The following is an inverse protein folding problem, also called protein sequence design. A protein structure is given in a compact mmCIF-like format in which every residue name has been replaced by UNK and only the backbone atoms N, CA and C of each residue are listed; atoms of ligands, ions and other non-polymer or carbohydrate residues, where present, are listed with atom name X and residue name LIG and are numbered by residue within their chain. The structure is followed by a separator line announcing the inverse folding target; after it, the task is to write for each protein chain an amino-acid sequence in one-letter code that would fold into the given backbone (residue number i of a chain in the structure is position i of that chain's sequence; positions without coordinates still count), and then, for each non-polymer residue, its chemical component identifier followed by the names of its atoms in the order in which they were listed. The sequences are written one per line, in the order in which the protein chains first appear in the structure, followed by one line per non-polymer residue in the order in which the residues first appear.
data_IF_045922297304
#
_entry.id   IF_045922297304
#
_cell.length_a   1.000
_cell.length_b   1.000
_cell.length_c   1.000
_cell.angle_alpha   90.00
_cell.angle_beta   90.00
_cell.angle_gamma   90.00
#
_symmetry.space_group_name_H-M   'P 1'
#
loop_
_entity.id
_entity.type
_entity.pdbx_description
1 polymer ?
#
# COMPACT_ATOMS: atom_id res chain seq x y z
N UNK A 1 -14.72 14.06 -23.39
CA UNK A 1 -14.53 14.95 -22.59
C UNK A 1 -15.06 15.87 -21.93
N UNK A 2 -15.42 15.91 -20.98
CA UNK A 2 -15.81 17.39 -19.96
C UNK A 2 -14.97 18.50 -19.99
N UNK A 3 -15.39 19.52 -20.76
CA UNK A 3 -14.37 20.47 -20.13
C UNK A 3 -14.69 21.11 -18.95
N UNK A 4 -13.84 20.91 -18.26
CA UNK A 4 -13.51 21.61 -16.93
C UNK A 4 -13.48 23.22 -16.68
N UNK A 5 -14.08 23.94 -16.18
CA UNK A 5 -14.53 25.33 -16.38
C UNK A 5 -14.05 26.03 -14.61
N UNK A 6 -13.58 27.52 -15.16
CA UNK A 6 -13.26 27.67 -13.68
C UNK A 6 -14.56 28.61 -12.49
N UNK A 7 -15.68 28.23 -13.47
CA UNK A 7 -17.65 28.11 -12.71
C UNK A 7 -17.76 26.60 -12.55
N UNK A 8 -17.22 25.74 -12.41
CA UNK A 8 -17.37 24.12 -12.22
C UNK A 8 -16.29 24.24 -10.98
N UNK A 9 -15.50 24.68 -10.70
CA UNK A 9 -14.27 24.65 -9.98
C UNK A 9 -15.17 25.33 -8.11
N UNK A 10 -15.86 25.95 -9.25
CA UNK A 10 -16.78 26.72 -7.88
C UNK A 10 -17.48 26.26 -6.99
N UNK A 11 -18.24 25.20 -7.34
CA UNK A 11 -19.64 24.40 -7.56
C UNK A 11 -19.43 23.30 -6.23
N UNK A 12 -19.94 23.21 -4.96
CA UNK A 12 -19.38 21.89 -4.26
C UNK A 12 -20.25 21.08 -5.02
N UNK A 13 -21.57 21.01 -6.25
CA UNK A 13 -22.02 19.84 -6.31
C UNK A 13 -21.26 18.63 -7.79
N UNK A 14 -20.60 20.11 -8.48
CA UNK A 14 -19.29 19.32 -9.49
C UNK A 14 -17.94 18.80 -8.92
N UNK A 15 -17.98 19.51 -7.46
CA UNK A 15 -16.78 19.01 -7.19
C UNK A 15 -16.87 17.39 -6.21
N UNK A 16 -17.94 17.30 -5.85
CA UNK A 16 -18.60 15.67 -5.12
C UNK A 16 -18.65 14.73 -6.47
N UNK A 17 -19.39 15.27 -7.44
CA UNK A 17 -19.14 14.41 -8.80
C UNK A 17 -17.80 14.00 -9.28
N UNK A 18 -16.70 15.34 -9.06
CA UNK A 18 -15.05 14.96 -9.31
C UNK A 18 -14.90 13.99 -8.50
N UNK A 19 -15.05 13.74 -6.91
CA UNK A 19 -14.25 12.97 -5.85
C UNK A 19 -14.95 11.68 -6.57
N UNK A 20 -16.04 11.63 -6.75
CA UNK A 20 -16.81 9.88 -6.98
C UNK A 20 -16.63 9.48 -8.28
N UNK A 21 -15.95 10.11 -9.55
CA UNK A 21 -14.97 10.17 -10.11
C UNK A 21 -13.67 9.27 -10.16
N UNK A 22 -13.25 10.11 -9.03
CA UNK A 22 -11.88 9.96 -8.48
C UNK A 22 -11.87 8.53 -7.53
N UNK A 23 -13.05 8.59 -6.67
CA UNK A 23 -13.28 7.24 -6.42
C UNK A 23 -12.89 5.66 -7.10
N UNK A 24 -14.13 5.82 -8.47
CA UNK A 24 -13.85 5.10 -9.73
C UNK A 24 -12.27 4.67 -10.10
N UNK A 25 -11.89 5.83 -10.36
CA UNK A 25 -10.11 5.93 -10.82
C UNK A 25 -9.67 5.13 -10.10
N UNK A 26 -9.46 5.43 -8.91
CA UNK A 26 -8.77 4.69 -7.95
C UNK A 26 -9.45 3.02 -7.72
N UNK A 27 -10.39 2.85 -7.46
CA UNK A 27 -10.57 1.18 -7.36
C UNK A 27 -10.41 0.68 -8.77
N UNK A 28 -10.39 1.48 -9.92
CA UNK A 28 -9.73 0.08 -10.77
C UNK A 28 -8.54 0.71 -11.39
N UNK A 29 -7.85 1.03 -10.27
CA UNK A 29 -6.45 1.85 -10.93
C UNK A 29 -6.31 2.54 -11.97
N UNK A 30 -7.01 3.03 -12.60
CA UNK A 30 -7.14 3.80 -13.99
C UNK A 30 -6.36 4.49 -14.12
N UNK A 31 -4.69 4.47 -14.77
CA UNK A 31 -3.61 5.57 -14.71
C UNK A 31 -3.93 6.73 -16.04
N UNK A 32 -4.41 6.05 -16.80
CA UNK A 32 -5.17 6.89 -17.90
C UNK A 32 -5.72 8.55 -18.10
N UNK A 33 -7.25 7.62 -17.39
CA UNK A 33 -7.85 9.14 -16.64
C UNK A 33 -7.39 9.19 -15.34
N UNK A 34 -6.80 9.07 -14.83
CA UNK A 34 -5.81 9.98 -13.80
C UNK A 34 -4.82 10.78 -13.96
N UNK A 35 -3.82 10.37 -15.51
CA UNK A 35 -3.10 11.14 -15.96
C UNK A 35 -4.06 12.36 -16.52
N UNK A 36 -4.93 11.86 -17.27
CA UNK A 36 -5.86 13.16 -17.98
C UNK A 36 -6.50 13.87 -17.29
N UNK A 37 -7.10 13.68 -16.04
CA UNK A 37 -7.95 14.21 -14.74
C UNK A 37 -6.93 15.33 -14.31
N UNK A 38 -5.79 14.39 -13.51
CA UNK A 38 -4.64 15.42 -12.63
C UNK A 38 -3.84 16.36 -13.76
N UNK A 39 -3.59 16.43 -15.03
CA UNK A 39 -2.93 17.43 -15.87
C UNK A 39 -4.11 18.25 -16.26
N UNK A 40 -5.48 18.18 -16.50
CA UNK A 40 -6.14 19.03 -16.23
C UNK A 40 -6.84 19.56 -15.06
N UNK A 41 -7.03 19.04 -13.61
CA UNK A 41 -7.26 20.04 -12.71
C UNK A 41 -6.15 20.97 -12.07
N UNK A 42 -4.84 20.46 -12.64
CA UNK A 42 -3.49 21.10 -12.21
C UNK A 42 -3.65 22.07 -12.78
N UNK A 43 -3.60 21.98 -14.62
CA UNK A 43 -3.66 23.13 -15.33
C UNK A 43 -4.79 24.20 -15.00
N UNK A 44 -6.13 24.02 -14.64
CA UNK A 44 -7.07 24.62 -14.55
C UNK A 44 -6.61 25.29 -12.68
N UNK A 45 -6.37 24.75 -11.55
CA UNK A 45 -5.78 25.30 -11.12
C UNK A 45 -4.82 26.35 -11.10
N UNK A 46 -3.85 26.04 -11.71
CA UNK A 46 -3.06 26.97 -11.58
C UNK A 46 -3.23 28.61 -12.23
N UNK A 47 -3.91 28.54 -12.85
CA UNK A 47 -4.40 29.72 -13.94
C UNK A 47 -5.46 30.23 -13.30
N UNK A 48 -6.34 29.47 -11.99
CA UNK A 48 -7.99 30.06 -11.62
C UNK A 48 -7.56 30.14 -9.74
N UNK A 49 -6.30 29.69 -8.80
CA UNK A 49 -6.48 29.58 -7.58
C UNK A 49 -6.87 30.97 -7.09
N UNK A 50 -6.58 31.66 -7.61
CA UNK A 50 -6.89 33.24 -6.91
C UNK A 50 -8.12 33.44 -7.27
N UNK A 51 -9.29 32.62 -8.03
CA UNK A 51 -10.78 32.71 -8.51
C UNK A 51 -11.76 31.65 -7.73
N UNK A 52 -10.61 31.36 -7.34
CA UNK A 52 -11.53 29.85 -6.36
C UNK A 52 -11.88 30.89 -4.69
N UNK A 53 -13.28 31.03 -4.60
CA UNK A 53 -13.28 31.67 -3.12
C UNK A 53 -13.59 30.82 -1.82
N UNK A 54 -13.80 29.62 -2.03
CA UNK A 54 -13.82 28.47 -1.04
C UNK A 54 -12.94 28.07 -0.88
N UNK A 55 -12.42 28.06 0.58
CA UNK A 55 -10.79 27.57 0.75
C UNK A 55 -11.06 25.92 0.92
N UNK A 56 -12.00 25.95 1.66
CA UNK A 56 -12.46 23.69 1.69
C UNK A 56 -12.45 23.55 0.13
N UNK A 57 -13.69 24.08 -0.78
CA UNK A 57 -13.63 23.87 -1.57
C UNK A 57 -11.99 23.80 -2.78
N UNK A 58 -11.21 24.86 -2.28
CA UNK A 58 -9.75 24.60 -2.66
C UNK A 58 -8.64 23.35 -2.33
N UNK A 59 -9.20 23.39 -0.85
CA UNK A 59 -8.64 21.96 -0.59
C UNK A 59 -8.83 20.81 -0.84
N UNK A 60 -10.18 20.47 -1.10
CA UNK A 60 -10.73 19.42 -1.62
C UNK A 60 -9.85 18.98 -3.09
N UNK A 61 -10.12 19.95 -4.09
CA UNK A 61 -9.56 19.86 -5.17
C UNK A 61 -8.02 19.61 -5.10
N UNK A 62 -7.18 20.21 -4.08
CA UNK A 62 -5.93 19.77 -3.65
C UNK A 62 -5.68 18.36 -3.39
N UNK A 63 -6.53 17.88 -2.02
CA UNK A 63 -6.85 16.46 -2.20
C UNK A 63 -6.61 15.48 -3.74
N UNK A 64 -7.96 16.29 -4.02
CA UNK A 64 -7.98 15.34 -5.19
C UNK A 64 -6.93 14.70 -6.35
N UNK A 65 -6.15 16.11 -6.66
CA UNK A 65 -5.24 16.38 -7.33
C UNK A 65 -4.36 15.25 -6.87
N UNK A 66 -3.87 15.44 -4.96
CA UNK A 66 -3.17 14.43 -4.85
C UNK A 66 -2.77 12.51 -4.56
N UNK A 67 -4.60 12.54 -4.42
CA UNK A 67 -5.13 10.92 -4.62
C UNK A 67 -4.91 10.73 -6.21
N UNK A 68 -4.80 11.42 -7.44
CA UNK A 68 -4.56 11.23 -8.90
C UNK A 68 -3.20 10.79 -8.81
N UNK A 69 -1.94 11.87 -8.55
CA UNK A 69 -0.67 11.26 -8.39
C UNK A 69 -0.18 10.37 -7.26
N UNK A 70 -0.64 9.59 -6.46
CA UNK A 70 -0.34 8.85 -6.30
C UNK A 70 -1.05 7.49 -7.21
N UNK A 71 -2.10 7.63 -7.49
CA UNK A 71 -2.02 6.75 -8.72
C UNK A 71 -1.30 6.50 -9.97
N UNK A 72 -0.59 7.77 -10.33
CA UNK A 72 0.17 8.11 -11.00
C UNK A 72 1.55 8.14 -10.26
N UNK A 73 1.93 7.46 -9.71
CA UNK A 73 3.03 7.10 -8.76
C UNK A 73 4.82 7.13 -10.05
N UNK A 74 4.35 6.07 -10.26
CA UNK A 74 5.41 5.63 -10.88
C UNK A 74 6.08 6.16 -12.30
N UNK A 75 5.12 7.30 -12.37
CA UNK A 75 5.37 8.52 -13.82
C UNK A 75 5.62 9.52 -13.22
N UNK A 76 5.01 10.23 -11.96
CA UNK A 76 6.43 10.99 -11.11
C UNK A 76 8.13 11.46 -11.60
N UNK A 77 8.08 12.50 -11.48
CA UNK A 77 9.37 13.26 -11.03
C UNK A 77 10.26 12.51 -9.41
N UNK A 78 11.05 12.30 -9.19
CA UNK A 78 11.53 12.40 -7.61
C UNK A 78 11.16 13.94 -7.39
N UNK A 79 10.99 14.77 -7.86
CA UNK A 79 10.78 15.90 -6.98
C UNK A 79 9.16 16.05 -7.01
N UNK A 80 8.77 15.47 -7.32
CA UNK A 80 7.49 15.50 -7.62
C UNK A 80 6.92 14.68 -6.30
N UNK A 81 7.55 13.21 -6.20
CA UNK A 81 7.21 12.16 -5.28
C UNK A 81 7.30 12.87 -3.87
N UNK A 82 9.13 13.60 -4.09
CA UNK A 82 9.12 14.41 -2.50
C UNK A 82 7.96 15.37 -1.96
N UNK A 83 7.29 16.04 -2.96
CA UNK A 83 6.60 16.75 -2.89
C UNK A 83 5.22 16.78 -2.46
N UNK A 84 4.86 15.22 -3.02
CA UNK A 84 3.37 15.02 -2.38
C UNK A 84 3.77 13.52 -1.00
N UNK A 85 4.36 13.40 -1.24
CA UNK A 85 5.41 13.05 0.12
C UNK A 85 5.58 13.77 1.35
N UNK A 86 5.51 15.49 0.77
CA UNK A 86 5.64 16.58 2.46
C UNK A 86 4.32 16.99 2.67
N UNK A 87 3.68 17.07 1.63
CA UNK A 87 2.29 18.34 1.45
C UNK A 87 1.13 17.38 1.98
N UNK A 88 0.82 15.70 1.37
CA UNK A 88 -0.28 14.83 1.13
C UNK A 88 -0.11 13.22 1.04
N UNK A 89 1.15 12.79 2.03
CA UNK A 89 1.15 11.60 2.61
C UNK A 89 0.13 11.44 3.29
N UNK A 90 -0.98 11.82 4.12
CA UNK A 90 -1.63 11.67 4.91
C UNK A 90 -3.29 11.67 4.13
N UNK A 91 -2.96 11.71 2.85
CA UNK A 91 -4.27 11.50 1.70
C UNK A 91 -3.44 9.89 1.87
N UNK A 92 -2.49 10.06 0.80
CA UNK A 92 -2.29 8.51 0.50
C UNK A 92 -2.20 7.35 1.49
N UNK A 93 -1.82 7.00 2.64
CA UNK A 93 -2.05 6.53 3.94
C UNK A 93 -3.32 6.08 3.81
N UNK A 94 -4.73 7.20 3.64
CA UNK A 94 -5.75 7.00 3.72
C UNK A 94 -6.27 6.15 2.52
N UNK A 95 -5.86 5.76 1.43
CA UNK A 95 -6.19 5.49 0.34
C UNK A 95 -6.52 3.99 0.57
N UNK A 96 -7.86 3.52 0.54
CA UNK A 96 -7.90 2.28 1.08
C UNK A 96 -7.53 0.99 -0.16
N UNK A 97 -7.43 1.71 -1.22
CA UNK A 97 -7.08 0.32 -2.41
C UNK A 97 -5.70 0.48 -3.16
N UNK A 98 -4.44 1.40 -2.30
CA UNK A 98 -3.03 1.69 -2.41
C UNK A 98 -2.31 1.01 -1.38
N UNK A 99 -1.45 0.38 -1.53
CA UNK A 99 -0.60 0.13 -1.03
C UNK A 99 1.33 0.78 -1.11
N UNK A 100 1.42 1.81 0.01
CA UNK A 100 2.18 2.37 -0.35
C UNK A 100 3.26 1.77 -0.43
N UNK A 101 3.94 0.74 0.42
CA UNK A 101 5.02 -0.04 0.25
C UNK A 101 5.24 -0.64 -0.83
N UNK A 102 4.37 -1.54 -1.35
CA UNK A 102 4.18 -1.85 -3.09
C UNK A 102 4.26 -0.60 -3.70
N UNK A 103 4.09 0.41 -3.92
CA UNK A 103 4.03 1.34 -5.23
C UNK A 103 5.26 1.96 -4.89
N UNK A 104 6.33 2.41 -3.85
CA UNK A 104 7.59 2.66 -3.87
C UNK A 104 8.75 1.62 -4.10
N UNK A 105 8.20 0.30 -3.87
CA UNK A 105 8.84 -0.65 -4.24
C UNK A 105 9.17 -0.87 -5.94
N UNK A 106 7.89 -0.85 -6.57
CA UNK A 106 7.94 -0.54 -8.04
C UNK A 106 8.36 0.54 -8.37
N UNK A 107 8.35 1.51 -7.84
CA UNK A 107 9.26 2.68 -8.08
C UNK A 107 10.67 2.79 -8.29
N UNK A 108 10.99 2.37 -7.14
CA UNK A 108 12.59 2.29 -6.62
C UNK A 108 13.01 1.04 -7.29
N UNK A 109 12.79 -0.14 -8.23
CA UNK A 109 12.81 -1.27 -8.98
C UNK A 109 13.28 -0.36 -10.17
N UNK A 110 12.78 0.83 -10.42
CA UNK A 110 13.76 1.72 -12.08
C UNK A 110 14.53 2.64 -11.73
N UNK A 111 14.64 2.68 -10.38
CA UNK A 111 16.75 3.31 -10.28
C UNK A 111 17.38 2.87 -9.78
N UNK A 112 18.70 2.76 -10.40
CA UNK A 112 20.48 2.37 -10.23
C UNK A 112 20.26 1.63 -8.61
N UNK A 113 20.87 0.86 -8.71
CA UNK A 113 21.01 0.39 -7.66
C UNK A 113 21.72 0.87 -6.44
N UNK A 114 22.48 1.73 -6.93
CA UNK A 114 23.85 2.53 -6.43
C UNK A 114 23.09 3.85 -6.06
N UNK A 115 21.57 4.04 -6.19
CA UNK A 115 21.20 5.28 -6.02
C UNK A 115 19.76 5.26 -5.24
N UNK A 116 19.46 3.66 -5.05
CA UNK A 116 18.24 3.63 -4.35
C UNK A 116 18.06 3.83 -2.99
N UNK A 117 19.27 3.47 -2.53
CA UNK A 117 19.25 4.17 -0.91
C UNK A 117 19.42 5.66 -0.61
N UNK A 118 19.85 5.74 -1.76
CA UNK A 118 19.96 7.64 -1.78
C UNK A 118 18.51 8.51 -1.76
N UNK A 119 17.52 7.45 -2.87
CA UNK A 119 16.28 8.41 -2.84
C UNK A 119 15.30 7.73 -1.19
N UNK A 120 15.77 6.58 -1.03
CA UNK A 120 14.93 5.96 -0.32
C UNK A 120 15.04 7.23 1.31
N UNK A 121 16.05 7.67 1.57
CA UNK A 121 17.00 8.70 2.55
C UNK A 121 16.25 9.89 2.14
N UNK A 122 16.00 10.32 1.03
CA UNK A 122 15.30 11.24 0.28
C UNK A 122 13.60 11.59 1.14
N UNK A 123 13.12 10.15 1.00
CA UNK A 123 11.68 9.70 1.54
C UNK A 123 11.61 9.72 2.87
N UNK A 124 12.51 9.12 3.64
CA UNK A 124 12.65 9.17 5.00
C UNK A 124 12.57 10.59 5.86
N UNK A 125 13.59 10.96 5.02
CA UNK A 125 13.98 12.59 5.49
C UNK A 125 12.41 13.57 5.78
N UNK A 126 11.55 13.60 4.27
CA UNK A 126 10.54 14.15 4.10
C UNK A 126 9.40 13.85 5.09
N UNK A 127 9.58 12.24 5.20
CA UNK A 127 8.16 12.04 6.65
C UNK A 127 8.41 11.81 7.62
N UNK A 128 9.77 12.03 8.34
CA UNK A 128 10.32 12.41 9.30
C UNK A 128 9.59 13.74 9.88
N UNK A 129 9.58 14.39 9.06
CA UNK A 129 9.31 16.08 9.33
C UNK A 129 7.60 16.15 8.99
N UNK A 130 7.39 15.45 8.55
CA UNK A 130 5.87 15.90 8.09
C UNK A 130 4.77 16.06 9.20
N UNK A 131 3.88 16.81 8.93
CA UNK A 131 3.21 17.75 9.99
C UNK A 131 1.48 17.54 9.71
N UNK A 132 1.77 16.34 9.02
CA UNK A 132 0.16 16.06 8.52
C UNK A 132 -0.67 15.41 9.40
N UNK A 133 -1.82 15.88 10.01
CA UNK A 133 -2.62 14.82 11.13
C UNK A 133 -2.62 13.68 10.16
N UNK A 134 -2.76 12.52 10.73
CA UNK A 134 -3.21 10.94 10.47
C UNK A 134 -4.35 10.77 11.40
N UNK A 135 -4.30 11.05 12.93
CA UNK A 135 -5.44 10.23 13.39
C UNK A 135 -6.11 11.48 13.96
N UNK A 136 -7.24 11.34 14.67
CA UNK A 136 -8.02 12.57 15.71
C UNK A 136 -7.39 12.25 16.83
N UNK A 137 -7.23 11.42 17.47
CA UNK A 137 -6.59 11.14 18.62
C UNK A 137 -5.28 11.93 19.21
N UNK A 138 -5.02 12.64 19.89
CA UNK A 138 -3.62 13.13 20.61
C UNK A 138 -2.68 11.93 21.13
N UNK A 139 -1.40 12.36 20.99
CA UNK A 139 -0.41 11.22 21.35
C UNK A 139 -0.21 11.70 22.71
N UNK A 140 -0.17 10.63 23.25
CA UNK A 140 0.21 11.00 24.71
C UNK A 140 1.84 10.34 25.31
N UNK A 141 2.26 11.22 25.29
CA UNK A 141 3.60 11.17 25.36
C UNK A 141 4.01 11.87 26.76
N UNK A 142 4.55 11.08 28.22
CA UNK A 142 4.86 11.47 29.00
C UNK A 142 4.41 12.80 29.95
N UNK A 143 2.88 12.01 29.82
CA UNK A 143 1.76 13.49 30.44
C UNK A 143 1.32 14.25 29.29
N UNK A 144 2.20 14.52 28.36
CA UNK A 144 1.85 15.46 27.44
C UNK A 144 0.64 15.41 26.02
N UNK A 145 -0.21 15.69 25.48
CA UNK A 145 -1.05 15.91 24.41
C UNK A 145 -0.17 16.50 23.29
N UNK A 146 0.31 15.77 22.28
CA UNK A 146 0.97 15.48 21.39
C UNK A 146 -0.11 15.80 20.09
N UNK A 147 -0.08 16.70 19.37
CA UNK A 147 -0.53 16.79 18.10
C UNK A 147 -0.25 15.52 16.97
N UNK A 148 -1.59 14.48 16.54
CA UNK A 148 -1.28 13.48 16.11
C UNK A 148 -0.75 13.35 14.41
N UNK A 149 0.56 13.85 14.69
CA UNK A 149 1.06 13.85 13.22
C UNK A 149 1.79 12.87 12.93
N UNK A 150 1.85 12.61 11.13
CA UNK A 150 2.85 11.69 10.83
C UNK A 150 4.30 11.78 11.82
N UNK A 151 5.04 12.30 11.65
CA UNK A 151 6.60 12.77 12.15
C UNK A 151 6.24 12.64 13.59
N UNK A 152 5.08 13.03 14.67
CA UNK A 152 4.55 12.41 16.11
C UNK A 152 4.39 10.87 15.95
N UNK A 153 3.84 10.25 15.24
CA UNK A 153 3.76 8.79 15.34
C UNK A 153 4.92 8.24 15.37
N UNK A 154 5.69 8.71 13.72
CA UNK A 154 6.93 8.11 13.69
C UNK A 154 8.02 8.07 14.82
N UNK A 155 8.11 9.04 15.43
CA UNK A 155 8.95 9.35 16.84
C UNK A 155 8.56 8.78 17.67
N UNK A 156 7.05 8.41 18.15
CA UNK A 156 6.85 7.55 19.11
C UNK A 156 6.88 6.05 18.83
N UNK A 157 6.87 5.44 17.68
CA UNK A 157 7.48 4.07 17.05
C UNK A 157 9.24 4.11 17.41
N UNK A 158 9.64 5.25 16.83
CA UNK A 158 11.37 5.23 16.91
C UNK A 158 11.76 4.77 18.11
N UNK A 159 10.92 5.60 19.30
CA UNK A 159 11.09 5.75 20.88
C UNK A 159 11.12 4.39 21.59
N UNK A 160 10.13 3.52 21.23
CA UNK A 160 9.80 2.20 21.92
C UNK A 160 10.64 1.07 21.27
N UNK A 161 11.57 1.42 19.81
CA UNK A 161 11.67 0.09 19.12
C UNK A 161 12.91 0.48 18.64
N UNK A 162 13.45 1.85 18.56
CA UNK A 162 14.50 2.24 17.89
C UNK A 162 14.58 2.49 16.36
N UNK A 163 15.38 3.13 16.03
CA UNK A 163 15.90 3.81 14.39
C UNK A 163 16.31 2.77 13.83
N UNK A 164 16.77 1.36 13.97
CA UNK A 164 17.22 0.45 13.07
C UNK A 164 15.61 -0.24 13.13
N UNK A 165 16.01 -1.43 11.34
CA UNK A 165 14.62 -2.19 11.07
C UNK A 165 14.49 -2.91 12.28
N UNK A 166 13.14 -3.26 12.03
CA UNK A 166 12.29 -4.27 13.26
C UNK A 166 11.88 -5.44 12.38
N UNK A 167 11.82 -6.49 13.23
CA UNK A 167 11.41 -7.16 12.63
C UNK A 167 9.31 -7.49 12.59
N UNK A 168 8.62 -8.43 12.44
CA UNK A 168 7.13 -8.51 12.44
C UNK A 168 6.44 -8.84 13.45
N UNK A 169 7.23 -9.29 14.47
CA UNK A 169 7.33 -9.37 16.02
C UNK A 169 7.36 -8.51 16.87
N UNK A 170 8.32 -7.93 16.45
CA UNK A 170 8.09 -6.69 17.01
C UNK A 170 7.08 -5.17 16.76
N UNK A 171 7.02 -5.34 16.18
CA UNK A 171 5.99 -4.36 15.50
C UNK A 171 4.60 -4.75 15.71
N UNK A 172 4.24 -5.88 15.89
CA UNK A 172 3.44 -6.56 16.86
C UNK A 172 3.12 -6.65 18.47
N UNK A 173 4.36 -6.40 18.96
CA UNK A 173 4.08 -6.27 20.22
C UNK A 173 4.11 -4.65 20.35
N UNK A 174 4.47 -4.01 19.17
CA UNK A 174 3.33 -2.55 19.74
C UNK A 174 2.51 -2.59 19.48
N UNK A 175 2.30 -3.03 18.53
CA UNK A 175 0.54 -2.85 18.06
C UNK A 175 -0.40 -3.54 19.10
N UNK A 176 0.26 -4.38 20.30
CA UNK A 176 -0.83 -4.80 21.06
C UNK A 176 -0.42 -4.38 22.40
N UNK A 177 0.65 -3.49 22.73
CA UNK A 177 0.79 -3.12 24.33
C UNK A 177 1.22 -1.52 24.11
N UNK A 178 1.10 -1.00 23.00
CA UNK A 178 1.21 0.46 22.53
C UNK A 178 -0.44 1.42 23.16
N UNK A 179 -0.26 2.35 24.68
CA UNK A 179 -1.46 2.63 25.00
C UNK A 179 -2.06 3.69 23.88
N UNK A 180 -1.26 4.19 22.75
CA UNK A 180 -1.76 5.82 22.05
C UNK A 180 -2.48 4.43 20.69
N UNK A 181 -1.78 3.38 20.38
CA UNK A 181 -2.04 2.72 19.14
C UNK A 181 -3.62 1.54 19.50
N UNK A 182 -3.73 1.46 20.68
CA UNK A 182 -5.00 0.60 21.32
C UNK A 182 -6.45 1.44 21.27
N UNK A 183 -6.09 3.09 21.15
CA UNK A 183 -6.97 3.89 21.44
C UNK A 183 -7.96 4.32 20.43
N UNK A 184 -7.02 4.17 18.94
CA UNK A 184 -7.31 4.39 18.21
C UNK A 184 -8.91 3.55 17.18
N UNK A 185 -9.53 4.29 16.23
CA UNK A 185 -10.50 3.45 15.21
C UNK A 185 -9.46 2.31 15.07
N UNK A 186 -10.35 1.36 14.52
CA UNK A 186 -9.83 0.23 13.72
C UNK A 186 -9.71 0.40 12.17
N UNK A 187 -10.15 1.79 11.58
CA UNK A 187 -9.82 2.39 10.55
C UNK A 187 -8.33 3.34 11.01
N UNK A 188 -8.11 4.17 12.10
CA UNK A 188 -7.18 4.96 12.21
C UNK A 188 -6.24 3.45 12.68
N UNK A 189 -6.07 2.56 13.10
CA UNK A 189 -5.19 1.18 13.18
C UNK A 189 -4.81 0.71 11.79
N UNK A 190 -5.57 1.09 10.95
CA UNK A 190 -4.98 0.53 9.76
C UNK A 190 -4.01 1.82 8.66
N UNK A 191 -4.80 2.80 9.10
CA UNK A 191 -3.98 3.93 8.34
C UNK A 191 -2.61 3.94 9.25
N UNK A 192 -2.69 4.22 10.24
CA UNK A 192 -1.29 4.22 10.87
C UNK A 192 0.02 2.77 10.80
N UNK A 193 -0.55 1.91 10.27
CA UNK A 193 -0.53 0.47 10.69
C UNK A 193 0.38 0.49 8.88
N UNK A 194 0.03 0.78 7.79
CA UNK A 194 0.26 1.56 6.17
C UNK A 194 1.41 2.80 6.33
N UNK A 195 1.31 3.44 7.43
CA UNK A 195 2.58 4.51 7.45
C UNK A 195 3.76 3.45 7.87
N UNK A 196 3.63 3.04 9.19
CA UNK A 196 4.54 2.43 9.66
C UNK A 196 5.12 0.91 8.62
N UNK A 197 4.31 0.05 8.19
CA UNK A 197 4.80 -0.45 6.67
C UNK A 197 5.55 0.23 6.04
N UNK A 198 5.09 0.90 5.34
CA UNK A 198 5.85 2.28 4.45
C UNK A 198 7.05 2.65 5.16
N UNK A 199 7.33 2.95 6.11
CA UNK A 199 8.48 3.54 6.88
C UNK A 199 9.74 2.42 7.25
N UNK A 200 9.28 1.25 7.76
CA UNK A 200 9.84 -0.28 7.83
C UNK A 200 10.53 -0.87 6.30
N UNK A 201 10.06 -0.55 4.96
CA UNK A 201 10.12 -0.64 3.90
C UNK A 201 11.53 0.75 3.09
N UNK A 202 11.29 1.72 4.01
CA UNK A 202 11.99 2.39 3.60
C UNK A 202 13.36 2.74 4.24
N UNK A 203 13.38 1.43 5.51
CA UNK A 203 14.90 1.18 6.14
C UNK A 203 15.51 0.20 5.37
N UNK A 204 14.92 -0.67 4.81
CA UNK A 204 15.90 -1.80 4.16
C UNK A 204 16.55 -1.11 3.04
N UNK A 205 17.60 -1.49 2.99
CA UNK A 205 19.08 -1.58 2.44
C UNK A 205 18.58 -2.01 0.97
N UNK A 206 18.99 -1.51 -0.16
CA UNK A 206 18.84 -2.30 -1.48
C UNK A 206 19.54 -3.16 -1.51
N UNK A 207 20.63 -3.10 -1.03
CA UNK A 207 22.01 -3.70 -1.09
C UNK A 207 21.63 -5.35 -0.19
N UNK A 208 20.76 -5.10 0.72
CA UNK A 208 20.44 -6.77 0.83
C UNK A 208 19.53 -7.60 0.64
N UNK A 209 19.97 -8.73 0.28
CA UNK A 209 18.42 -9.94 0.39
C UNK A 209 16.87 -8.89 0.50
N UNK A 210 16.35 -8.51 2.15
CA UNK A 210 15.53 -8.08 2.15
C UNK A 210 15.01 -7.01 1.86
N UNK A 211 15.76 -6.17 1.55
CA UNK A 211 15.64 -4.97 0.89
C UNK A 211 15.73 -5.08 -0.91
N UNK A 212 16.00 -5.56 -0.97
CA UNK A 212 16.45 -5.94 -2.68
C UNK A 212 14.75 -5.69 -3.15
N UNK A 213 14.67 -4.91 -4.67
CA UNK A 213 13.31 -4.39 -5.16
C UNK A 213 13.09 -5.53 -6.52
N UNK A 214 14.01 -6.11 -6.91
CA UNK A 214 14.33 -6.77 -8.07
C UNK A 214 13.78 -8.34 -7.40
N UNK A 215 12.81 -8.73 -8.70
CA UNK A 215 12.87 -10.27 -8.40
C UNK A 215 14.24 -10.85 -8.86
N UNK A 216 14.95 -11.89 -8.25
CA UNK A 216 16.48 -12.33 -8.16
C UNK A 216 16.22 -13.90 -8.10
N UNK A 217 17.09 -14.67 -8.94
CA UNK A 217 16.73 -15.81 -9.29
C UNK A 217 18.48 -16.28 -8.58
N UNK A 218 18.07 -17.26 -7.39
CA UNK A 218 19.16 -17.30 -6.13
C UNK A 218 19.29 -19.06 -6.73
N UNK A 219 20.59 -19.82 -6.81
CA UNK A 219 20.71 -21.06 -7.42
C UNK A 219 21.60 -21.69 -5.65
N UNK A 220 20.94 -22.58 -5.85
CA UNK A 220 21.25 -23.60 -4.34
C UNK A 220 22.75 -24.06 -4.47
N UNK A 221 23.98 -24.76 -3.61
CA UNK A 221 24.66 -25.05 -3.66
C UNK A 221 24.24 -26.56 -4.41
N UNK A 222 23.09 -27.25 -4.85
CA UNK A 222 22.73 -28.20 -5.68
C UNK A 222 22.68 -27.79 -6.97
N UNK A 223 22.62 -26.70 -7.57
CA UNK A 223 22.55 -26.42 -8.37
C UNK A 223 20.96 -26.14 -8.71
N UNK A 224 19.90 -25.87 -7.86
CA UNK A 224 18.67 -25.55 -8.18
C UNK A 224 18.77 -24.32 -8.26
N UNK A 225 17.30 -23.76 -9.16
CA UNK A 225 17.55 -22.37 -9.55
C UNK A 225 16.17 -22.25 -8.21
N UNK A 226 16.27 -21.07 -7.57
CA UNK A 226 14.72 -20.47 -6.73
C UNK A 226 14.66 -19.18 -7.50
N UNK A 227 13.76 -18.92 -7.86
CA UNK A 227 12.95 -17.49 -7.36
C UNK A 227 12.82 -17.12 -6.10
N UNK A 228 13.48 -16.27 -5.85
CA UNK A 228 13.33 -15.11 -4.37
C UNK A 228 12.09 -13.93 -4.76
N UNK A 229 11.03 -13.97 -4.52
CA UNK A 229 9.95 -12.85 -4.67
C UNK A 229 9.14 -13.04 -2.99
N UNK A 230 9.61 -11.77 -2.71
CA UNK A 230 8.94 -11.13 -1.37
C UNK A 230 8.99 -12.21 -0.06
N UNK A 231 10.38 -12.21 0.18
CA UNK A 231 10.99 -12.95 0.81
C UNK A 231 10.56 -14.59 1.18
N UNK A 232 10.21 -14.91 -0.48
CA UNK A 232 9.91 -16.38 0.00
C UNK A 232 11.09 -17.05 -1.48
N UNK A 233 11.59 -18.16 -1.44
CA UNK A 233 11.69 -18.89 -2.51
C UNK A 233 11.12 -19.64 -3.07
N UNK A 234 10.87 -19.70 -4.11
CA UNK A 234 9.76 -20.05 -5.23
C UNK A 234 10.83 -21.62 -6.52
N UNK A 235 10.84 -22.50 -5.79
CA UNK A 235 11.62 -23.58 -6.39
C UNK A 235 11.44 -23.44 -8.51
N UNK A 236 12.12 -23.10 -9.15
CA UNK A 236 11.97 -22.92 -11.09
C UNK A 236 12.22 -24.35 -10.96
N UNK A 237 11.39 -25.26 -11.62
CA UNK A 237 11.41 -27.02 -12.25
C UNK A 237 11.91 -26.20 -13.30
N UNK A 238 12.94 -27.26 -13.81
CA UNK A 238 14.10 -26.43 -14.91
C UNK A 238 13.57 -27.18 -16.40
N UNK A 239 12.27 -27.41 -16.93
CA UNK A 239 11.08 -27.94 -17.68
C UNK A 239 10.48 -26.45 -18.17
N UNK A 240 11.32 -25.49 -17.37
CA UNK A 240 10.03 -23.62 -18.34
C UNK A 240 11.48 -23.09 -18.61
N UNK A 241 13.04 -23.47 -18.68
CA UNK A 241 13.96 -22.38 -18.81
C UNK A 241 14.22 -22.51 -20.36
N UNK A 242 13.36 -22.94 -21.40
CA UNK A 242 13.53 -22.68 -22.64
C UNK A 242 12.23 -21.83 -23.06
N UNK A 243 11.73 -21.20 -22.85
CA UNK A 243 10.31 -20.60 -23.23
C UNK A 243 10.17 -19.07 -22.49
N UNK A 244 11.00 -18.27 -22.16
CA UNK A 244 10.57 -17.06 -21.46
C UNK A 244 9.31 -15.94 -21.88
N UNK A 245 8.45 -16.45 -23.08
CA UNK A 245 7.71 -15.59 -24.01
C UNK A 245 6.04 -16.02 -23.68
N UNK A 246 5.65 -17.35 -23.39
CA UNK A 246 4.55 -17.57 -23.66
C UNK A 246 4.14 -17.58 -21.75
N UNK A 247 4.09 -17.95 -21.03
CA UNK A 247 4.09 -18.37 -19.61
C UNK A 247 3.28 -17.42 -18.70
N UNK A 248 2.16 -16.65 -19.61
CA UNK A 248 1.41 -15.56 -18.76
C UNK A 248 -0.31 -16.57 -18.77
N UNK A 249 -0.49 -17.56 -19.53
CA UNK A 249 -1.56 -18.67 -19.57
C UNK A 249 -1.65 -19.50 -18.93
N UNK A 250 -0.54 -20.29 -18.02
CA UNK A 250 -0.59 -21.80 -17.76
C UNK A 250 -0.34 -21.26 -16.29
N UNK A 251 0.48 -20.74 -15.51
CA UNK A 251 0.39 -21.00 -14.37
C UNK A 251 -0.85 -20.41 -13.37
N UNK A 252 -1.77 -19.88 -14.28
CA UNK A 252 -2.95 -19.40 -12.98
C UNK A 252 -3.74 -20.22 -12.91
N UNK A 253 -3.82 -21.61 -14.15
CA UNK A 253 -4.28 -22.75 -13.56
C UNK A 253 -4.01 -23.48 -12.60
N UNK A 254 -2.98 -24.08 -12.97
CA UNK A 254 -1.60 -24.78 -11.83
C UNK A 254 -1.88 -24.52 -10.45
N UNK A 255 -1.86 -23.24 -10.32
CA UNK A 255 -1.52 -22.28 -9.19
C UNK A 255 -3.24 -22.55 -8.24
N UNK A 256 -3.84 -22.03 -9.34
CA UNK A 256 -5.58 -22.51 -8.75
C UNK A 256 -5.99 -23.75 -8.16
N UNK A 257 -5.48 -24.76 -8.87
CA UNK A 257 -5.68 -25.91 -8.05
C UNK A 257 -4.76 -26.84 -7.30
N UNK A 258 -3.98 -25.89 -7.19
CA UNK A 258 -2.58 -26.32 -6.13
C UNK A 258 -3.01 -25.65 -4.58
N UNK A 259 -3.82 -24.20 -4.67
CA UNK A 259 -3.99 -23.56 -3.50
C UNK A 259 -5.55 -24.16 -3.07
N UNK A 260 -6.55 -24.85 -3.97
CA UNK A 260 -7.52 -24.83 -3.87
C UNK A 260 -7.68 -26.22 -3.07
N UNK A 261 -6.34 -27.28 -3.28
CA UNK A 261 -6.06 -28.69 -2.52
C UNK A 261 -5.58 -28.45 -0.83
N UNK A 262 -4.29 -27.47 -1.29
CA UNK A 262 -4.22 -26.99 0.22
C UNK A 262 -5.32 -26.21 1.21
N UNK A 263 -6.34 -25.50 0.62
CA UNK A 263 -6.89 -24.78 1.47
C UNK A 263 -8.74 -26.10 1.67
N UNK A 264 -8.72 -27.20 1.33
CA UNK A 264 -9.14 -28.31 1.77
C UNK A 264 -8.59 -28.86 2.33
N UNK A 265 -7.55 -29.35 2.42
CA UNK A 265 -6.50 -29.75 3.19
C UNK A 265 -6.77 -29.66 4.73
N UNK A 266 -6.27 -27.97 4.84
CA UNK A 266 -6.57 -27.03 5.99
C UNK A 266 -7.85 -26.96 6.54
N UNK A 267 -9.13 -26.95 5.70
CA UNK A 267 -10.35 -26.88 6.29
C UNK A 267 -10.68 -28.34 6.67
N UNK A 268 -10.38 -29.53 6.37
CA UNK A 268 -10.71 -30.64 6.71
C UNK A 268 -9.54 -31.20 8.38
N UNK A 269 -8.82 -30.39 8.47
CA UNK A 269 -8.14 -30.81 9.51
C UNK A 269 -8.65 -29.54 10.62
N UNK A 270 -9.40 -28.42 10.50
CA UNK A 270 -9.77 -27.29 11.17
C UNK A 270 -10.90 -28.25 12.02
N UNK A 271 -11.98 -29.08 10.92
CA UNK A 271 -13.79 -29.15 10.86
C UNK A 271 -13.25 -30.66 12.08
N UNK A 272 -12.18 -31.29 12.36
CA UNK A 272 -11.61 -32.31 12.93
C UNK A 272 -11.72 -31.80 14.58
N UNK A 273 -11.25 -30.47 14.63
CA UNK A 273 -11.71 -29.49 15.89
C UNK A 273 -12.52 -29.56 16.61
N UNK A 274 -13.79 -29.31 15.72
CA UNK A 274 -14.83 -29.10 16.44
C UNK A 274 -15.92 -30.43 16.47
N UNK A 275 -16.64 -30.20 17.40
CA UNK A 275 -17.74 -31.36 17.66
C UNK A 275 -18.91 -31.55 16.48
N UNK A 276 -18.95 -32.74 16.42
CA UNK A 276 -19.85 -33.20 15.08
C UNK A 276 -21.10 -32.55 14.39
N UNK A 277 -22.29 -31.76 16.14
CA UNK A 277 -23.30 -30.98 15.75
C UNK A 277 -22.69 -29.78 16.10
N UNK A 278 -21.54 -28.80 16.07
CA UNK A 278 -21.54 -27.91 16.40
C UNK A 278 -21.91 -27.04 14.99
N UNK A 279 -22.31 -25.41 15.12
CA UNK A 279 -22.29 -24.77 13.94
C UNK A 279 -21.48 -24.47 13.18
N UNK A 280 -19.91 -24.37 13.84
CA UNK A 280 -18.72 -23.99 13.09
C UNK A 280 -18.02 -25.12 12.15
N UNK A 281 -18.44 -26.75 12.64
CA UNK A 281 -18.19 -27.78 12.26
C UNK A 281 -18.93 -27.52 10.60
N UNK A 282 -20.41 -27.47 10.68
CA UNK A 282 -20.81 -27.66 9.66
C UNK A 282 -20.91 -26.31 8.74
N UNK A 283 -20.41 -25.14 9.10
CA UNK A 283 -20.05 -24.32 8.44
C UNK A 283 -18.60 -24.88 7.52
N UNK A 284 -17.71 -25.17 8.20
CA UNK A 284 -16.22 -25.46 7.60
C UNK A 284 -16.84 -27.03 6.71
N UNK A 285 -17.89 -27.72 7.31
CA UNK A 285 -18.21 -28.70 5.87
C UNK A 285 -18.79 -28.28 4.67
N UNK A 286 -19.55 -26.90 5.09
CA UNK A 286 -19.95 -26.95 3.79
C UNK A 286 -19.37 -25.97 2.64
N UNK A 287 -18.17 -25.78 3.06
CA UNK A 287 -16.88 -25.05 2.59
C UNK A 287 -16.15 -25.93 1.71
N UNK A 288 -15.38 -27.20 2.66
CA UNK A 288 -15.18 -27.91 1.76
C UNK A 288 -16.04 -28.50 0.68
N UNK A 289 -17.28 -28.93 0.91
CA UNK A 289 -18.28 -29.15 -0.29
C UNK A 289 -18.55 -28.22 -1.35
N UNK A 290 -18.07 -27.02 -1.14
CA UNK A 290 -17.58 -26.00 -2.37
C UNK A 290 -16.64 -26.33 -3.25
N UNK A 291 -15.70 -26.26 -2.36
CA UNK A 291 -14.06 -26.66 -3.08
C UNK A 291 -14.05 -27.66 -3.89
N UNK A 292 -14.65 -28.76 -3.22
CA UNK A 292 -15.31 -29.99 -4.05
C UNK A 292 -15.74 -30.47 -5.39
N UNK A 293 -16.34 -28.86 -5.13
CA UNK A 293 -17.70 -28.65 -6.70
C UNK A 293 -16.75 -27.96 -7.37
N UNK A 294 -16.01 -27.05 -6.99
CA UNK A 294 -15.23 -26.31 -8.12
C UNK A 294 -13.64 -27.14 -8.50
N UNK A 295 -13.46 -28.09 -7.60
CA UNK A 295 -12.21 -29.05 -8.16
C UNK A 295 -12.73 -30.24 -9.29
N UNK A 296 -14.00 -30.50 -9.59
CA UNK A 296 -14.76 -31.76 -10.08
C UNK A 296 -15.19 -31.05 -11.20
N UNK A 297 -15.21 -29.52 -11.78
CA UNK A 297 -15.47 -29.31 -13.29
C UNK A 297 -14.16 -28.61 -13.79
#
# INVERSE_FOLDING_TARGET
MNNFTIENLNDPIFVNKLDEKVNKIEFFNDTKQALSSSKNLEKLLFKNEKSIRDAEILKTIKIIIARLKFILFNTLSENEILDIFEKYLAVGVKMAYLDLGEILKMRISFIPIDKRNEFKEKIKKVILNNQEDITEKFIIDNQAKIIPTISAWLKLYNKELGTEQVNNLEQNKFYINNPNFNRLSDLEKLEVKELFNMYEYLKRSSMTIEGNEDDTIITDIDGRDYWFKEGRFIKLDKTVSDNVNNTKVQIVKDNKLENTNQDRNELTQLASQYSPNSLERKAIEEEIKRLNYELSN
#
